data_IF_980853030963
#
_entry.id   IF_980853030963
#
_cell.length_a   1.000
_cell.length_b   1.000
_cell.length_c   1.000
_cell.angle_alpha   90.00
_cell.angle_beta   90.00
_cell.angle_gamma   90.00
#
_symmetry.space_group_name_H-M   'P 1'
#
loop_
_entity.id
_entity.type
_entity.pdbx_description
1 polymer ?
#
# COMPACT_ATOMS: atom_id res chain seq x y z
N UNK A 1 2.66 -14.18 -28.40
CA UNK A 1 2.90 -13.28 -27.87
C UNK A 1 2.36 -13.05 -25.97
N UNK A 2 3.68 -13.62 -25.59
CA UNK A 2 2.55 -13.68 -23.79
C UNK A 2 1.81 -12.18 -23.66
N UNK A 3 1.08 -12.54 -23.06
CA UNK A 3 0.59 -11.18 -22.36
C UNK A 3 1.06 -10.60 -21.56
N UNK A 4 1.63 -9.45 -22.15
CA UNK A 4 2.48 -8.68 -21.22
C UNK A 4 2.34 -8.06 -19.89
N UNK A 5 0.80 -8.10 -19.78
CA UNK A 5 0.30 -7.67 -18.52
C UNK A 5 0.20 -8.53 -17.38
N UNK A 6 0.35 -9.75 -17.68
CA UNK A 6 -0.31 -11.00 -16.74
C UNK A 6 0.70 -10.60 -15.09
N UNK A 7 -0.23 -10.34 -14.20
CA UNK A 7 0.61 -10.05 -12.81
C UNK A 7 1.39 -11.43 -12.59
N UNK A 8 2.53 -11.45 -11.60
CA UNK A 8 2.99 -12.67 -10.84
C UNK A 8 2.53 -13.54 -9.84
N UNK A 9 2.45 -14.68 -9.39
CA UNK A 9 1.51 -15.03 -8.18
C UNK A 9 2.35 -13.70 -7.10
N UNK A 10 1.52 -13.54 -5.91
CA UNK A 10 2.01 -13.06 -4.69
C UNK A 10 2.30 -13.52 -3.86
N UNK A 11 3.54 -14.00 -3.24
CA UNK A 11 3.77 -14.79 -2.06
C UNK A 11 4.72 -13.99 -1.60
N UNK A 12 3.98 -12.40 -0.95
CA UNK A 12 5.30 -12.16 -0.30
C UNK A 12 4.79 -12.89 1.22
N UNK A 13 6.00 -12.66 2.34
CA UNK A 13 5.37 -13.17 3.27
C UNK A 13 5.25 -11.36 4.31
N UNK A 14 4.02 -11.76 4.90
CA UNK A 14 3.67 -10.47 5.91
C UNK A 14 4.20 -9.37 6.84
N UNK A 15 5.11 -10.25 7.29
CA UNK A 15 6.19 -9.77 8.27
C UNK A 15 7.86 -9.13 7.67
N UNK A 16 8.08 -9.33 6.25
CA UNK A 16 8.88 -8.87 5.54
C UNK A 16 8.80 -6.83 5.77
N UNK A 17 10.39 -6.82 5.76
CA UNK A 17 10.00 -5.29 5.70
C UNK A 17 9.38 -4.80 4.49
N UNK A 18 9.68 -5.25 3.10
CA UNK A 18 9.13 -5.00 2.67
C UNK A 18 7.82 -5.49 1.66
N UNK A 19 6.57 -6.03 2.64
CA UNK A 19 5.82 -6.64 2.49
C UNK A 19 4.87 -5.29 1.93
N UNK A 20 4.50 -4.02 2.35
CA UNK A 20 3.62 -3.22 2.01
C UNK A 20 4.37 -2.53 0.76
N UNK A 21 5.80 -3.22 0.46
CA UNK A 21 6.08 -2.06 -1.18
C UNK A 21 5.52 -3.27 -2.14
N UNK A 22 6.35 -4.64 -1.69
CA UNK A 22 5.40 -5.59 -2.71
C UNK A 22 3.89 -5.41 -2.89
N UNK A 23 2.94 -5.42 -1.63
CA UNK A 23 1.88 -5.41 -1.89
C UNK A 23 1.01 -4.65 -2.89
N UNK A 24 1.45 -2.95 -2.49
CA UNK A 24 0.90 -2.28 -3.18
C UNK A 24 1.05 -2.15 -4.65
N UNK A 25 2.61 -2.28 -4.98
CA UNK A 25 2.86 -2.55 -6.35
C UNK A 25 2.39 -3.90 -7.10
N UNK A 26 2.19 -4.78 -6.28
CA UNK A 26 1.57 -6.34 -6.90
C UNK A 26 0.32 -6.03 -7.31
N UNK A 27 -1.02 -5.04 -6.30
CA UNK A 27 -2.34 -4.73 -6.50
C UNK A 27 -2.32 -3.51 -7.21
N UNK A 28 -1.48 -2.69 -7.35
CA UNK A 28 -2.06 -1.62 -8.80
C UNK A 28 -1.29 -2.49 -9.95
N UNK A 29 -0.26 -3.28 -10.79
CA UNK A 29 -0.37 -4.59 -11.47
C UNK A 29 -1.49 -4.87 -11.35
N UNK A 30 -2.35 -5.84 -10.79
CA UNK A 30 -3.18 -6.69 -10.64
C UNK A 30 -4.51 -5.73 -11.31
N UNK A 31 -4.67 -4.64 -10.57
CA UNK A 31 -6.03 -3.41 -10.98
C UNK A 31 -5.92 -3.14 -12.54
N UNK A 32 -4.64 -2.89 -12.70
CA UNK A 32 -3.96 -2.55 -14.51
C UNK A 32 -4.96 -3.62 -14.85
N UNK A 33 -4.00 -4.82 -14.92
CA UNK A 33 -4.83 -6.46 -15.40
C UNK A 33 -6.39 -6.64 -15.68
N UNK A 34 -6.83 -6.24 -14.55
CA UNK A 34 -8.03 -6.39 -14.82
C UNK A 34 -8.92 -5.18 -15.55
N UNK A 35 -8.32 -4.14 -15.43
CA UNK A 35 -8.75 -3.15 -16.24
C UNK A 35 -8.73 -3.06 -17.84
N UNK A 36 -7.73 -4.18 -18.06
CA UNK A 36 -7.50 -4.43 -19.29
C UNK A 36 -8.58 -5.78 -20.52
N UNK A 37 -8.33 -6.50 -19.32
CA UNK A 37 -9.28 -7.91 -19.41
C UNK A 37 -10.31 -7.96 -19.44
N UNK A 38 -11.47 -6.37 -19.36
CA UNK A 38 -12.22 -6.18 -18.97
C UNK A 38 -13.37 -7.28 -19.63
N UNK A 39 -14.32 -7.98 -19.05
CA UNK A 39 -14.97 -8.92 -19.53
C UNK A 39 -15.93 -9.34 -18.78
N UNK A 40 -17.11 -8.91 -19.32
CA UNK A 40 -18.35 -8.78 -18.49
C UNK A 40 -19.01 -10.25 -17.50
N UNK A 41 -18.10 -11.87 -18.10
CA UNK A 41 -18.12 -12.65 -17.27
C UNK A 41 -16.82 -13.15 -16.11
N UNK A 42 -15.76 -11.86 -15.71
CA UNK A 42 -14.63 -11.76 -14.72
C UNK A 42 -14.83 -11.92 -13.70
N UNK A 43 -15.15 -13.00 -13.07
CA UNK A 43 -15.17 -13.38 -11.58
C UNK A 43 -13.25 -12.64 -11.17
N UNK A 44 -13.92 -11.53 -10.53
CA UNK A 44 -12.54 -11.04 -9.82
C UNK A 44 -12.04 -11.85 -8.41
N UNK A 45 -13.03 -12.31 -7.85
CA UNK A 45 -12.47 -12.88 -6.59
C UNK A 45 -11.96 -14.11 -7.18
N UNK A 46 -12.15 -15.03 -8.25
CA UNK A 46 -11.51 -16.35 -8.69
C UNK A 46 -10.35 -16.43 -9.34
N UNK A 47 -10.46 -14.56 -10.29
CA UNK A 47 -9.14 -14.28 -11.07
C UNK A 47 -7.63 -14.07 -9.71
N UNK A 48 -8.41 -12.76 -8.23
CA UNK A 48 -7.31 -13.28 -7.44
C UNK A 48 -6.73 -14.19 -6.97
N UNK A 49 -8.06 -15.30 -6.76
CA UNK A 49 -7.29 -16.59 -5.91
C UNK A 49 -6.25 -17.01 -7.19
N UNK A 50 -6.69 -16.92 -8.48
CA UNK A 50 -5.30 -17.76 -8.70
C UNK A 50 -4.39 -16.94 -9.40
N UNK A 51 -4.01 -15.77 -8.26
CA UNK A 51 -2.91 -14.93 -8.73
C UNK A 51 -2.41 -14.77 -7.60
N UNK A 52 -2.11 -15.17 -6.29
CA UNK A 52 -2.03 -15.85 -4.80
C UNK A 52 -1.59 -16.94 -4.43
N UNK A 53 -0.30 -16.78 -4.20
CA UNK A 53 0.33 -18.25 -3.70
C UNK A 53 -0.61 -18.93 -2.23
N UNK A 54 -0.27 -20.40 -2.28
CA UNK A 54 -0.91 -21.12 -1.06
C UNK A 54 -1.06 -20.27 -0.38
N UNK A 55 0.39 -20.03 0.92
CA UNK A 55 0.62 -19.16 2.53
C UNK A 55 -0.20 -17.56 2.44
N UNK A 56 -0.67 -17.63 0.97
CA UNK A 56 -1.62 -16.21 0.65
C UNK A 56 -2.88 -16.44 0.80
N UNK A 57 -3.42 -17.57 -0.30
CA UNK A 57 -4.61 -18.05 -0.02
C UNK A 57 -5.49 -18.02 1.52
N UNK A 58 -4.79 -19.02 2.04
CA UNK A 58 -5.32 -19.40 4.17
C UNK A 58 -5.93 -18.04 4.35
N UNK A 59 -5.34 -16.72 3.83
CA UNK A 59 -5.90 -15.32 4.49
C UNK A 59 -7.13 -14.93 4.41
N UNK A 60 -7.63 -15.48 2.60
CA UNK A 60 -8.96 -15.15 2.03
C UNK A 60 -10.25 -15.82 1.71
N UNK A 61 -9.23 -17.35 2.00
CA UNK A 61 -10.63 -18.62 1.53
C UNK A 61 -11.45 -18.64 2.27
N UNK A 62 -11.68 -17.90 3.37
CA UNK A 62 -13.23 -18.05 4.44
C UNK A 62 -13.65 -16.40 3.68
N UNK A 63 -13.12 -15.42 2.76
CA UNK A 63 -13.90 -14.25 2.16
C UNK A 63 -14.93 -14.31 1.61
N UNK A 64 -16.48 -13.99 1.35
CA UNK A 64 -17.26 -14.40 0.59
C UNK A 64 -17.15 -13.20 -0.96
N UNK A 65 -16.58 -12.39 -0.60
CA UNK A 65 -16.44 -11.37 -1.64
C UNK A 65 -14.97 -11.28 -1.96
N UNK A 66 -15.04 -10.31 -3.54
CA UNK A 66 -13.68 -9.88 -3.34
C UNK A 66 -13.26 -8.62 -2.87
N UNK A 67 -13.83 -7.91 -2.50
CA UNK A 67 -13.52 -6.45 -1.72
C UNK A 67 -13.47 -6.80 0.02
N UNK A 68 -13.94 -7.86 0.52
CA UNK A 68 -13.55 -8.48 1.82
C UNK A 68 -12.28 -9.27 1.81
N UNK A 69 -12.12 -9.66 0.47
CA UNK A 69 -10.92 -10.50 0.25
C UNK A 69 -9.64 -9.64 0.44
N UNK A 70 -9.75 -8.37 -0.66
CA UNK A 70 -8.67 -7.64 -0.77
C UNK A 70 -8.49 -6.39 0.54
N UNK A 71 -9.50 -6.13 1.49
CA UNK A 71 -9.37 -5.71 2.57
C UNK A 71 -8.69 -6.25 3.39
N UNK A 72 -8.84 -7.91 3.78
CA UNK A 72 -7.87 -8.53 4.44
C UNK A 72 -6.82 -8.46 4.15
N UNK A 73 -6.36 -8.67 3.06
CA UNK A 73 -4.88 -8.70 2.60
C UNK A 73 -4.34 -7.22 2.47
N UNK A 74 -4.94 -6.39 2.53
CA UNK A 74 -4.46 -4.74 2.70
C UNK A 74 -4.19 -4.35 4.30
N UNK A 75 -5.21 -5.08 4.63
CA UNK A 75 -4.55 -5.01 6.66
C UNK A 75 -3.43 -5.79 7.17
N UNK A 76 -3.34 -6.81 6.50
CA UNK A 76 -2.24 -8.30 6.69
C UNK A 76 -0.79 -7.45 6.16
N UNK A 77 -0.60 -6.66 4.80
CA UNK A 77 0.50 -6.49 4.33
C UNK A 77 0.55 -4.81 4.57
N UNK A 78 -0.11 -4.06 4.62
CA UNK A 78 -0.19 -2.38 5.07
C UNK A 78 -0.40 -2.29 6.35
N UNK A 79 1.13 -2.18 7.06
CA UNK A 79 0.97 -2.04 8.41
C UNK A 79 0.26 -0.49 8.98
N UNK A 80 -0.54 -0.41 9.80
CA UNK A 80 -1.39 1.12 9.83
C UNK A 80 0.04 2.19 10.67
N UNK A 81 0.18 3.27 9.56
CA UNK A 81 1.32 4.43 9.81
C UNK A 81 1.19 4.76 11.33
N UNK A 82 2.16 4.51 12.20
CA UNK A 82 2.10 5.59 13.28
C UNK A 82 2.25 6.82 12.62
N UNK A 83 1.44 7.50 13.04
CA UNK A 83 0.96 9.27 12.76
C UNK A 83 1.98 9.91 13.47
N UNK A 84 1.88 9.56 15.26
CA UNK A 84 2.57 10.44 16.10
C UNK A 84 4.48 9.91 15.70
N UNK A 85 4.93 8.80 15.31
CA UNK A 85 5.96 8.77 15.25
C UNK A 85 6.72 9.34 13.77
N UNK A 86 5.67 9.19 13.24
CA UNK A 86 5.85 9.68 11.51
C UNK A 86 6.76 11.33 11.82
N UNK A 87 5.23 12.17 12.65
CA UNK A 87 5.64 13.59 12.60
C UNK A 87 6.64 13.88 13.65
N UNK A 88 7.32 12.64 14.77
CA UNK A 88 8.39 13.29 15.77
C UNK A 88 9.75 12.94 14.71
N UNK A 89 9.80 11.96 13.92
CA UNK A 89 10.65 11.51 12.82
C UNK A 89 10.85 12.91 11.79
N UNK A 90 9.82 13.92 11.21
CA UNK A 90 9.71 15.16 10.49
C UNK A 90 9.99 16.10 11.19
N UNK A 91 9.50 16.28 12.65
CA UNK A 91 10.15 17.58 13.05
C UNK A 91 11.69 17.33 14.10
N UNK A 92 12.07 15.76 14.14
CA UNK A 92 13.48 15.37 14.50
C UNK A 92 14.85 15.92 13.57
N UNK A 93 14.07 15.78 12.08
CA UNK A 93 15.27 15.67 10.78
C UNK A 93 15.84 16.76 10.80
N UNK A 94 17.26 16.31 10.58
CA UNK A 94 18.51 17.35 10.52
C UNK A 94 18.97 17.33 9.13
N UNK A 95 19.11 18.57 9.19
CA UNK A 95 20.23 18.48 7.60
C UNK A 95 21.79 17.95 8.01
N UNK A 96 22.29 16.88 7.14
CA UNK A 96 23.75 16.42 7.46
C UNK A 96 24.75 17.21 7.19
N UNK A 97 25.61 17.66 7.70
CA UNK A 97 26.91 18.73 7.69
C UNK A 97 27.28 18.30 5.38
N UNK A 98 27.64 16.61 5.54
CA UNK A 98 27.52 16.63 3.77
C UNK A 98 26.33 16.76 3.20
N UNK A 99 25.32 16.98 3.52
CA UNK A 99 24.26 16.63 2.67
C UNK A 99 24.09 18.50 1.56
N UNK A 100 23.42 17.77 0.47
CA UNK A 100 23.21 18.99 -0.12
C UNK A 100 21.33 19.87 0.12
N UNK A 101 21.22 21.14 0.15
CA UNK A 101 19.76 21.46 0.21
C UNK A 101 18.96 20.94 -0.53
N UNK A 102 19.00 20.31 -1.74
CA UNK A 102 18.13 19.58 -2.33
C UNK A 102 17.53 18.45 -1.86
N UNK A 103 18.44 17.33 -2.04
CA UNK A 103 19.01 15.71 -1.06
C UNK A 103 17.84 16.52 0.24
N UNK A 104 18.08 17.34 1.06
CA UNK A 104 17.53 17.50 2.53
C UNK A 104 15.92 17.90 2.09
N UNK A 105 16.13 18.78 1.07
CA UNK A 105 13.97 19.02 0.59
C UNK A 105 13.64 17.46 0.21
N UNK A 106 14.33 16.81 -0.20
CA UNK A 106 13.59 15.50 -0.73
C UNK A 106 13.22 14.49 0.01
N UNK A 107 13.96 14.31 1.18
CA UNK A 107 13.78 13.53 2.62
C UNK A 107 12.84 14.30 3.16
N UNK A 108 12.82 15.40 3.56
CA UNK A 108 11.78 15.95 4.29
C UNK A 108 10.71 15.67 3.53
N UNK A 109 10.33 15.68 2.34
CA UNK A 109 9.28 15.50 1.59
C UNK A 109 8.43 14.19 1.32
N UNK A 110 9.49 13.42 1.40
CA UNK A 110 9.27 11.83 1.89
C UNK A 110 8.99 11.40 3.27
N UNK A 111 9.73 11.91 3.89
CA UNK A 111 8.85 12.01 5.57
C UNK A 111 7.27 12.53 5.72
N UNK A 112 7.24 13.52 5.17
CA UNK A 112 5.83 14.58 5.05
C UNK A 112 4.54 13.36 4.94
N UNK A 113 4.84 12.23 3.63
CA UNK A 113 3.59 11.60 3.09
C UNK A 113 3.53 10.61 3.95
N UNK A 114 3.85 10.53 4.97
CA UNK A 114 3.22 9.52 6.38
C UNK A 114 2.69 10.35 7.42
N UNK A 115 2.73 11.79 7.49
CA UNK A 115 2.13 12.02 8.67
C UNK A 115 0.54 12.52 8.66
N UNK A 116 0.03 12.60 7.43
CA UNK A 116 -1.61 12.17 7.28
C UNK A 116 -2.09 13.94 7.79
N UNK A 117 -1.30 14.80 7.19
CA UNK A 117 -2.03 16.27 7.44
C UNK A 117 -3.19 16.37 6.56
N UNK A 118 -3.95 16.51 7.99
CA UNK A 118 -5.41 17.25 7.83
C UNK A 118 -5.81 18.77 7.61
N UNK A 119 -6.25 19.33 6.88
CA UNK A 119 -6.60 20.67 6.74
C UNK A 119 -7.59 21.04 7.94
N UNK A 120 -7.01 21.77 8.63
CA UNK A 120 -7.89 22.05 9.92
C UNK A 120 -8.17 23.67 9.38
N UNK A 121 -9.21 24.34 9.77
CA UNK A 121 -9.49 25.30 9.82
C UNK A 121 -9.47 25.92 11.59
N UNK A 122 -9.07 27.40 11.72
CA UNK A 122 -9.17 27.83 13.24
C UNK A 122 -10.60 27.44 13.97
N UNK A 123 -11.79 27.27 13.20
CA UNK A 123 -13.13 27.08 13.79
C UNK A 123 -12.72 25.54 14.91
N UNK A 124 -11.99 24.76 13.70
CA UNK A 124 -11.87 23.30 14.49
C UNK A 124 -10.66 22.94 15.55
N UNK A 125 -10.02 24.11 15.94
CA UNK A 125 -9.13 23.95 16.59
C UNK A 125 -9.93 24.66 18.05
N UNK A 126 -11.17 25.52 18.16
CA UNK A 126 -11.98 26.06 19.12
C UNK A 126 -12.67 25.39 19.65
N UNK A 127 -12.85 23.94 19.28
CA UNK A 127 -13.78 22.77 19.98
C UNK A 127 -13.13 22.11 20.61
N UNK A 128 -11.49 21.39 20.50
CA UNK A 128 -10.63 20.35 20.81
C UNK A 128 -10.19 20.42 22.34
#
# INVERSE_FOLDING_TARGET
MEPLLRPKCFDADPNSPDATTRWNHWFRTFQTFLGTVESPKLNKLETLIHFVDAPVYVYIADCPDYESAISTLEKLYVRPKNIIYARHLLQTCKQDTSQDVDQFVQRLKSLAKNCDFKAVSAIDHENE
#
